data_IF_957131940563
#
_entry.id   IF_957131940563
#
_cell.length_a   1.000
_cell.length_b   1.000
_cell.length_c   1.000
_cell.angle_alpha   90.00
_cell.angle_beta   90.00
_cell.angle_gamma   90.00
#
_symmetry.space_group_name_H-M   'P 1'
#
loop_
_entity.id
_entity.type
_entity.pdbx_description
1 polymer ?
#
# COMPACT_ATOMS: atom_id res chain seq x y z
N UNK A 1 55.61 14.25 -9.79
CA UNK A 1 54.42 15.61 -10.06
C UNK A 1 55.43 16.91 -9.44
N UNK A 2 55.80 17.69 -10.96
CA UNK A 2 56.30 18.96 -11.00
C UNK A 2 55.02 20.31 -10.43
N UNK A 3 55.20 21.34 -10.03
CA UNK A 3 53.69 22.30 -9.50
C UNK A 3 53.23 22.52 -10.96
N UNK A 4 53.36 22.53 -11.94
CA UNK A 4 52.53 22.81 -13.08
C UNK A 4 51.93 21.33 -13.42
N UNK A 5 52.38 20.03 -13.21
CA UNK A 5 51.63 18.95 -13.55
C UNK A 5 50.63 18.63 -12.45
N UNK A 6 50.44 19.53 -11.04
CA UNK A 6 49.54 19.61 -9.70
C UNK A 6 48.30 20.42 -10.42
N UNK A 7 48.96 21.63 -10.95
CA UNK A 7 48.00 22.71 -11.65
C UNK A 7 46.84 22.26 -12.38
N UNK A 8 47.39 21.81 -13.43
CA UNK A 8 47.02 21.02 -14.57
C UNK A 8 45.73 19.74 -13.78
N UNK A 9 46.49 18.62 -12.71
CA UNK A 9 45.44 17.75 -12.82
C UNK A 9 44.37 18.62 -11.77
N UNK A 10 44.60 20.03 -11.34
CA UNK A 10 43.32 20.12 -10.58
C UNK A 10 42.39 20.92 -10.99
N UNK A 11 43.03 21.72 -12.07
CA UNK A 11 42.16 21.97 -12.94
C UNK A 11 41.12 21.09 -14.03
N UNK A 12 41.82 20.53 -14.47
CA UNK A 12 40.96 19.12 -14.82
C UNK A 12 40.39 18.67 -14.02
N UNK A 13 40.29 17.95 -12.68
CA UNK A 13 39.40 17.51 -11.73
C UNK A 13 38.05 18.75 -11.74
N UNK A 14 38.51 19.37 -10.98
CA UNK A 14 37.49 21.01 -10.87
C UNK A 14 36.52 21.21 -12.18
N UNK A 15 37.06 20.93 -13.51
CA UNK A 15 36.23 20.98 -15.02
C UNK A 15 35.29 19.98 -14.66
N UNK A 16 35.92 18.69 -14.53
CA UNK A 16 34.66 17.60 -14.56
C UNK A 16 34.15 17.25 -13.18
N UNK A 17 34.06 17.87 -12.53
CA UNK A 17 33.36 17.66 -11.02
C UNK A 17 32.08 19.04 -11.37
N UNK A 18 32.71 20.47 -12.28
CA UNK A 18 31.40 21.38 -12.63
C UNK A 18 30.43 20.51 -13.57
N UNK A 19 31.10 20.01 -14.62
CA UNK A 19 30.37 19.43 -16.11
C UNK A 19 29.32 18.31 -15.39
N UNK A 20 29.80 17.80 -14.69
CA UNK A 20 28.68 16.46 -14.17
C UNK A 20 27.64 17.35 -13.02
N UNK A 21 28.13 18.46 -12.39
CA UNK A 21 26.92 18.96 -11.78
C UNK A 21 26.29 19.78 -12.78
N UNK A 22 26.21 20.29 -13.79
CA UNK A 22 25.63 20.95 -15.09
C UNK A 22 24.77 19.93 -15.96
N UNK A 23 25.11 18.81 -15.87
CA UNK A 23 24.33 17.57 -16.21
C UNK A 23 23.41 17.20 -15.48
N UNK A 24 23.44 16.52 -14.48
CA UNK A 24 22.55 16.92 -13.32
C UNK A 24 21.59 17.99 -13.13
N UNK A 25 22.27 18.82 -12.95
CA UNK A 25 21.18 19.80 -13.16
C UNK A 25 20.41 20.40 -14.08
N UNK A 26 20.68 20.11 -15.46
CA UNK A 26 19.86 19.95 -16.92
C UNK A 26 18.85 18.95 -16.86
N UNK A 27 19.27 17.76 -16.24
CA UNK A 27 18.75 16.40 -16.38
C UNK A 27 17.25 16.61 -14.99
N UNK A 28 17.83 16.89 -13.87
CA UNK A 28 16.85 16.94 -13.08
C UNK A 28 15.11 17.32 -13.13
N UNK A 29 15.25 18.30 -13.89
CA UNK A 29 13.46 18.83 -14.03
C UNK A 29 12.74 18.34 -14.85
N UNK A 30 13.51 17.17 -16.15
CA UNK A 30 13.13 16.45 -16.80
C UNK A 30 12.60 15.28 -15.74
N UNK A 31 13.15 14.89 -15.11
CA UNK A 31 13.59 13.29 -14.31
C UNK A 31 12.47 13.73 -13.03
N UNK A 32 12.16 14.79 -12.77
CA UNK A 32 11.38 15.55 -11.68
C UNK A 32 9.54 14.76 -12.02
N UNK A 33 9.87 14.90 -13.17
CA UNK A 33 8.27 14.16 -13.98
C UNK A 33 7.93 13.07 -13.86
N UNK A 34 8.87 12.39 -13.52
CA UNK A 34 8.80 10.81 -13.52
C UNK A 34 8.66 10.17 -12.28
N UNK A 35 8.44 10.68 -11.59
CA UNK A 35 8.16 10.16 -9.92
C UNK A 35 8.35 9.04 -9.43
N UNK A 36 9.25 9.16 -7.89
CA UNK A 36 9.62 8.33 -6.89
C UNK A 36 10.92 7.58 -7.19
N UNK A 37 12.22 7.87 -6.49
CA UNK A 37 13.31 7.17 -6.07
C UNK A 37 14.24 7.86 -7.37
N UNK A 38 14.54 8.14 -8.82
CA UNK A 38 15.44 9.28 -9.14
C UNK A 38 16.49 9.52 -8.75
N UNK A 39 16.25 11.07 -8.06
CA UNK A 39 17.49 12.04 -7.92
C UNK A 39 18.03 11.72 -7.11
N UNK A 40 18.25 10.33 -5.90
CA UNK A 40 19.74 9.78 -5.34
C UNK A 40 20.15 8.87 -6.13
N UNK A 41 19.30 8.37 -7.02
CA UNK A 41 20.45 6.79 -8.25
C UNK A 41 21.36 8.09 -9.00
N UNK A 42 20.78 9.80 -9.59
CA UNK A 42 21.95 10.40 -10.12
C UNK A 42 22.57 10.90 -9.23
N UNK A 43 22.74 11.39 -8.17
CA UNK A 43 23.39 12.12 -7.00
C UNK A 43 24.14 10.56 -6.98
N UNK A 44 24.15 9.70 -6.99
CA UNK A 44 25.00 8.66 -6.33
C UNK A 44 25.87 8.19 -7.90
N UNK A 45 25.34 8.47 -8.90
CA UNK A 45 25.82 8.43 -10.36
C UNK A 45 26.58 9.23 -10.67
N UNK A 46 26.31 10.26 -10.31
CA UNK A 46 27.64 11.84 -10.59
C UNK A 46 28.62 11.63 -9.74
N UNK A 47 28.16 11.19 -8.49
CA UNK A 47 29.41 11.24 -7.06
C UNK A 47 30.32 9.97 -7.76
N UNK A 48 29.62 9.02 -8.12
CA UNK A 48 30.26 7.70 -8.55
C UNK A 48 31.44 8.36 -9.78
N UNK A 49 30.96 8.31 -10.50
CA UNK A 49 31.41 8.34 -11.82
C UNK A 49 32.77 9.81 -11.71
N UNK A 50 32.45 10.43 -10.78
CA UNK A 50 33.57 11.56 -10.17
C UNK A 50 34.95 10.88 -9.33
N UNK A 51 34.52 9.50 -8.76
CA UNK A 51 35.57 9.00 -8.00
C UNK A 51 36.10 8.44 -9.02
N UNK A 52 35.52 7.27 -10.13
CA UNK A 52 35.93 6.69 -11.24
C UNK A 52 37.41 7.48 -12.10
N UNK A 53 36.68 9.03 -12.37
CA UNK A 53 37.50 10.05 -12.92
C UNK A 53 38.62 10.33 -12.02
N UNK A 54 38.79 9.89 -10.91
CA UNK A 54 39.68 10.49 -9.72
C UNK A 54 40.82 9.26 -9.98
N UNK A 55 40.05 8.06 -9.69
CA UNK A 55 40.95 6.62 -9.68
C UNK A 55 41.37 6.65 -11.03
N UNK A 56 40.90 7.03 -12.17
CA UNK A 56 41.74 6.49 -13.66
C UNK A 56 42.54 7.58 -13.61
N UNK A 57 42.43 8.61 -13.22
CA UNK A 57 43.63 9.83 -13.59
C UNK A 57 44.87 9.85 -12.09
N UNK A 58 44.95 9.07 -11.26
CA UNK A 58 45.67 9.01 -10.04
C UNK A 58 46.46 7.56 -10.45
N UNK A 59 45.88 6.50 -11.42
CA UNK A 59 46.40 5.28 -11.88
C UNK A 59 47.39 5.90 -13.16
N UNK A 60 47.07 6.54 -14.12
CA UNK A 60 47.36 6.55 -15.27
C UNK A 60 48.79 6.97 -14.79
N UNK A 61 49.31 8.13 -13.86
CA UNK A 61 50.42 8.63 -13.47
C UNK A 61 51.36 7.40 -12.35
N UNK A 62 50.84 6.28 -11.85
CA UNK A 62 51.42 5.13 -11.16
C UNK A 62 51.87 4.37 -11.82
N UNK A 63 51.36 3.98 -12.98
CA UNK A 63 51.67 2.66 -13.99
C UNK A 63 51.11 2.68 -15.22
N UNK A 64 52.47 2.14 -16.32
CA UNK A 64 51.67 2.78 -17.60
C UNK A 64 50.15 0.86 -17.61
N UNK A 65 49.85 0.13 -16.75
CA UNK A 65 49.11 -1.00 -16.79
C UNK A 65 47.77 0.48 -16.89
N UNK A 66 48.15 1.44 -16.34
CA UNK A 66 46.85 2.12 -15.87
C UNK A 66 45.04 1.39 -16.66
N UNK A 67 45.60 1.76 -17.89
CA UNK A 67 44.28 1.69 -18.48
C UNK A 67 43.20 -0.12 -18.52
N UNK A 68 43.91 -0.73 -18.33
CA UNK A 68 43.16 -2.29 -18.12
C UNK A 68 43.08 -2.74 -16.82
N UNK A 69 43.69 -2.02 -15.86
CA UNK A 69 43.54 -2.21 -14.21
C UNK A 69 42.45 -1.34 -14.20
N UNK A 70 42.24 -0.17 -14.70
CA UNK A 70 40.91 0.97 -14.71
C UNK A 70 39.32 0.24 -15.01
N UNK A 71 39.39 -0.66 -15.83
CA UNK A 71 38.29 -1.44 -16.48
C UNK A 71 38.56 -2.29 -15.46
N UNK A 72 38.89 -3.52 -15.43
CA UNK A 72 38.59 -4.25 -14.34
C UNK A 72 38.22 -3.69 -12.82
N UNK A 73 38.65 -2.69 -12.37
CA UNK A 73 38.06 -2.44 -11.51
C UNK A 73 36.71 -1.66 -10.93
N UNK A 74 36.35 -0.96 -12.47
CA UNK A 74 34.67 -0.25 -12.92
C UNK A 74 33.88 -1.59 -13.47
N UNK A 75 34.41 -2.81 -13.96
CA UNK A 75 33.59 -4.26 -13.98
C UNK A 75 33.32 -4.81 -12.58
N UNK A 76 34.59 -4.73 -11.41
CA UNK A 76 34.49 -5.39 -10.58
C UNK A 76 33.48 -4.51 -9.17
N UNK A 77 33.42 -2.94 -9.88
CA UNK A 77 32.13 -2.21 -8.62
C UNK A 77 30.98 -2.37 -9.55
N UNK A 78 30.38 -1.97 -10.68
CA UNK A 78 29.41 -2.63 -11.15
C UNK A 78 28.55 -3.71 -11.26
N UNK A 79 29.73 -4.95 -10.90
CA UNK A 79 29.16 -6.48 -10.23
C UNK A 79 28.75 -6.50 -8.72
N UNK A 80 29.79 -5.18 -8.12
CA UNK A 80 29.59 -5.02 -6.35
C UNK A 80 27.68 -4.25 -6.40
N UNK A 81 27.39 -3.54 -7.77
CA UNK A 81 26.01 -2.90 -7.07
C UNK A 81 25.16 -3.14 -7.65
N UNK A 82 25.45 -4.13 -8.86
CA UNK A 82 24.00 -5.02 -9.54
C UNK A 82 23.82 -6.18 -8.16
N UNK A 83 24.96 -6.88 -7.65
CA UNK A 83 24.62 -7.88 -6.72
C UNK A 83 24.13 -7.29 -5.67
N UNK A 84 24.35 -6.15 -4.88
CA UNK A 84 23.90 -5.09 -3.60
C UNK A 84 22.39 -4.74 -4.44
N UNK A 85 22.00 -3.99 -5.62
CA UNK A 85 20.43 -3.94 -6.39
C UNK A 85 19.52 -5.34 -5.75
N UNK A 86 20.38 -6.66 -6.58
CA UNK A 86 19.55 -8.17 -6.30
C UNK A 86 19.24 -8.21 -4.77
N UNK A 87 20.38 -8.18 -3.97
CA UNK A 87 20.13 -8.26 -2.74
C UNK A 87 19.06 -7.18 -1.48
N UNK A 88 19.26 -6.11 -1.87
CA UNK A 88 18.27 -5.20 -1.75
C UNK A 88 16.34 -5.73 -2.41
N UNK A 89 16.44 -6.22 -3.76
CA UNK A 89 15.47 -6.74 -4.65
C UNK A 89 14.71 -7.68 -3.83
N UNK A 90 15.75 -8.79 -3.23
CA UNK A 90 15.51 -10.45 -2.54
C UNK A 90 15.01 -10.08 -1.29
N UNK A 91 15.25 -9.03 -0.60
CA UNK A 91 14.62 -8.60 0.72
C UNK A 91 13.49 -7.73 0.56
N UNK A 92 13.56 -7.13 -0.28
CA UNK A 92 12.13 -6.69 -0.27
C UNK A 92 10.84 -7.67 -0.78
N UNK A 93 11.51 -8.57 -1.83
CA UNK A 93 10.48 -9.90 -1.79
C UNK A 93 10.45 -10.08 -0.83
N UNK A 94 11.58 -10.79 0.26
CA UNK A 94 11.32 -11.50 1.29
C UNK A 94 10.73 -10.82 2.24
N UNK A 95 10.74 -9.95 2.21
CA UNK A 95 9.41 -8.91 3.58
C UNK A 95 8.24 -9.00 3.06
N UNK A 96 7.83 -8.87 1.42
CA UNK A 96 6.50 -8.75 0.88
C UNK A 96 6.23 -10.64 1.43
N UNK A 97 7.13 -11.24 1.17
CA UNK A 97 6.74 -13.22 1.35
C UNK A 97 6.55 -13.96 2.65
N UNK A 98 7.08 -12.66 3.55
CA UNK A 98 7.08 -13.01 5.38
C UNK A 98 6.03 -12.52 5.72
N UNK A 99 5.56 -10.91 5.11
CA UNK A 99 4.27 -10.46 5.26
C UNK A 99 3.27 -11.18 4.60
N UNK A 100 3.47 -12.04 3.60
CA UNK A 100 2.21 -12.80 3.22
C UNK A 100 2.07 -14.23 4.16
N UNK A 101 3.39 -14.76 4.29
CA UNK A 101 3.57 -16.25 4.77
C UNK A 101 2.87 -15.79 6.24
N UNK A 102 3.26 -14.74 7.38
CA UNK A 102 2.44 -14.62 8.79
C UNK A 102 0.88 -14.18 8.32
N UNK A 103 0.53 -13.86 6.94
CA UNK A 103 -1.00 -13.68 6.77
C UNK A 103 -1.61 -15.14 6.46
N UNK A 104 -0.64 -15.79 5.55
CA UNK A 104 -1.16 -17.57 5.75
C UNK A 104 -0.54 -18.34 7.01
N UNK A 105 -0.77 -18.11 7.74
CA UNK A 105 -1.04 -18.78 9.22
C UNK A 105 -2.76 -19.36 8.87
N UNK A 106 -3.00 -20.74 8.54
CA UNK A 106 -4.36 -21.00 8.31
C UNK A 106 -5.01 -20.89 9.48
N UNK A 107 -6.06 -19.81 9.54
CA UNK A 107 -7.32 -20.25 10.61
C UNK A 107 -7.90 -21.14 10.41
N UNK A 108 -7.19 -22.19 11.36
CA UNK A 108 -7.66 -23.74 11.83
C UNK A 108 -8.77 -23.43 12.47
N UNK A 109 -9.44 -22.86 12.93
CA UNK A 109 -10.70 -22.46 13.35
C UNK A 109 -11.87 -23.18 12.39
N UNK A 110 -11.92 -24.49 12.79
CA UNK A 110 -13.19 -24.88 12.22
C UNK A 110 -14.30 -24.85 12.08
N UNK A 111 -14.51 -23.80 13.78
CA UNK A 111 -16.30 -23.36 14.29
C UNK A 111 -16.28 -21.79 13.54
N UNK A 112 -15.45 -21.20 13.26
CA UNK A 112 -15.71 -19.62 12.04
C UNK A 112 -15.83 -20.64 10.90
N UNK A 113 -15.11 -21.28 10.57
CA UNK A 113 -15.55 -21.49 8.95
C UNK A 113 -16.87 -22.56 8.57
N UNK A 114 -17.88 -23.01 9.80
CA UNK A 114 -18.65 -23.76 9.79
C UNK A 114 -19.73 -22.63 9.84
N UNK A 115 -20.02 -21.94 10.34
CA UNK A 115 -21.10 -20.76 11.08
C UNK A 115 -20.71 -19.47 9.67
N UNK A 116 -19.57 -19.56 8.77
CA UNK A 116 -19.52 -18.87 7.35
C UNK A 116 -20.27 -19.60 7.01
N UNK A 117 -20.03 -20.78 6.45
CA UNK A 117 -20.57 -22.31 5.50
C UNK A 117 -22.22 -21.84 5.39
N UNK A 118 -23.05 -22.07 6.68
CA UNK A 118 -24.32 -21.63 6.81
C UNK A 118 -24.80 -20.47 6.20
N UNK A 119 -24.00 -19.36 6.47
CA UNK A 119 -24.29 -18.18 6.19
C UNK A 119 -24.65 -17.95 4.64
N UNK A 120 -23.42 -18.54 3.89
CA UNK A 120 -23.52 -18.33 2.59
C UNK A 120 -23.89 -19.53 1.64
N UNK A 121 -24.86 -20.41 2.08
CA UNK A 121 -25.58 -21.46 1.36
C UNK A 121 -26.39 -20.47 0.67
N UNK A 122 -26.65 -19.18 0.12
CA UNK A 122 -27.84 -19.38 -0.20
C UNK A 122 -27.43 -19.11 -1.76
N UNK A 123 -28.37 -20.31 -1.98
CA UNK A 123 -28.32 -20.46 -3.74
C UNK A 123 -29.64 -19.35 -4.39
N UNK A 124 -30.33 -19.10 -3.42
CA UNK A 124 -31.24 -18.23 -3.84
C UNK A 124 -30.90 -16.35 -4.04
N UNK A 125 -29.73 -15.83 -3.48
CA UNK A 125 -28.61 -14.35 -3.73
C UNK A 125 -28.70 -14.66 -5.56
N UNK A 126 -28.07 -15.52 -5.98
CA UNK A 126 -27.16 -15.80 -7.58
C UNK A 126 -28.47 -15.40 -8.31
N UNK A 127 -29.77 -16.07 -8.13
CA UNK A 127 -31.02 -15.82 -9.64
C UNK A 127 -31.43 -14.88 -9.76
N UNK A 128 -31.98 -13.57 -8.47
CA UNK A 128 -32.49 -12.41 -8.43
C UNK A 128 -31.72 -11.21 -8.92
N UNK A 129 -30.40 -11.37 -8.93
CA UNK A 129 -29.35 -10.25 -9.73
C UNK A 129 -29.66 -10.14 -11.17
N UNK A 130 -30.72 -9.33 -11.22
CA UNK A 130 -30.93 -7.71 -12.39
C UNK A 130 -29.26 -7.46 -12.26
N UNK A 131 -28.47 -7.52 -13.02
CA UNK A 131 -26.95 -6.96 -13.17
C UNK A 131 -26.43 -6.63 -12.82
N UNK A 132 -26.54 -6.71 -11.25
CA UNK A 132 -25.60 -5.71 -10.17
C UNK A 132 -24.60 -5.61 -11.00
N UNK A 133 -23.77 -4.16 -11.09
CA UNK A 133 -22.84 -3.50 -12.05
C UNK A 133 -21.58 -3.28 -10.80
N UNK A 134 -20.81 -4.18 -11.52
CA UNK A 134 -18.99 -3.75 -10.35
C UNK A 134 -18.88 -2.45 -10.07
N UNK A 135 -19.69 -1.36 -11.04
CA UNK A 135 -19.54 0.01 -10.18
C UNK A 135 -20.35 -0.07 -9.18
N UNK A 136 -21.78 -0.26 -8.31
CA UNK A 136 -22.66 0.06 -7.81
C UNK A 136 -21.74 -0.98 -6.90
N UNK A 137 -21.17 -1.75 -6.43
CA UNK A 137 -20.36 -2.16 -5.60
C UNK A 137 -19.35 -1.62 -4.91
N UNK A 138 -19.16 -1.15 -6.01
CA UNK A 138 -17.65 -0.16 -5.34
C UNK A 138 -18.27 1.07 -4.69
N UNK A 139 -19.17 1.79 -4.95
CA UNK A 139 -19.82 2.97 -4.66
C UNK A 139 -20.59 2.60 -3.68
N UNK A 140 -20.97 1.09 -3.62
CA UNK A 140 -21.24 0.87 -2.28
C UNK A 140 -20.37 0.51 -1.12
N UNK A 141 -18.93 0.47 -1.45
CA UNK A 141 -17.86 0.17 -0.59
C UNK A 141 -17.60 1.39 -0.21
N UNK A 142 -17.61 2.87 -1.17
CA UNK A 142 -17.30 4.25 -0.70
C UNK A 142 -18.20 4.58 0.19
N UNK A 143 -19.31 4.38 0.46
CA UNK A 143 -20.00 4.79 1.25
C UNK A 143 -20.25 3.95 2.63
N UNK A 144 -20.38 2.45 2.47
CA UNK A 144 -19.62 2.08 3.47
C UNK A 144 -18.29 2.69 4.49
N UNK A 145 -17.56 3.06 3.35
CA UNK A 145 -15.82 3.41 4.50
C UNK A 145 -16.50 4.59 5.28
N UNK A 146 -17.10 5.47 4.28
CA UNK A 146 -17.75 6.69 5.15
C UNK A 146 -18.52 7.01 5.77
N UNK A 147 -19.37 5.84 6.11
CA UNK A 147 -19.96 5.33 7.21
C UNK A 147 -19.23 4.84 8.17
N UNK A 148 -18.25 4.29 8.15
CA UNK A 148 -17.56 3.61 9.14
C UNK A 148 -16.66 4.70 9.97
N UNK A 149 -16.05 5.35 8.70
CA UNK A 149 -15.10 6.61 9.43
C UNK A 149 -15.84 8.07 10.02
N UNK A 150 -17.21 8.19 9.94
CA UNK A 150 -18.19 8.39 11.06
C UNK A 150 -18.71 7.77 12.46
N UNK A 151 -18.14 6.47 12.51
CA UNK A 151 -18.68 5.93 13.24
C UNK A 151 -17.64 5.54 14.05
N UNK A 152 -16.36 5.29 13.72
CA UNK A 152 -15.15 5.32 14.65
C UNK A 152 -15.10 6.91 15.05
N UNK A 153 -15.36 7.87 14.58
CA UNK A 153 -15.11 9.25 15.23
C UNK A 153 -15.57 9.93 16.67
N UNK A 154 -17.13 9.06 16.30
CA UNK A 154 -18.50 9.35 17.21
C UNK A 154 -17.56 7.79 18.58
N UNK A 155 -17.41 6.86 18.16
CA UNK A 155 -16.71 5.79 19.21
C UNK A 155 -15.51 6.63 19.86
N UNK A 156 -15.00 7.11 19.47
CA UNK A 156 -13.40 8.11 19.80
C UNK A 156 -13.74 8.78 20.79
N UNK A 157 -15.24 9.45 20.48
CA UNK A 157 -15.54 10.65 20.94
C UNK A 157 -16.15 10.21 22.42
N UNK A 158 -16.85 8.83 22.48
CA UNK A 158 -17.62 8.04 23.50
C UNK A 158 -16.48 7.83 24.63
N UNK A 159 -15.67 6.91 24.12
CA UNK A 159 -14.30 6.51 24.30
C UNK A 159 -13.86 7.57 25.90
N UNK A 160 -13.79 6.82 27.21
CA UNK A 160 -13.13 7.23 28.65
C UNK A 160 -11.56 7.05 28.18
N UNK A 161 -11.57 5.54 27.45
CA UNK A 161 -10.06 5.29 27.48
C UNK A 161 -9.27 5.85 26.11
N UNK A 162 -8.22 6.51 26.81
CA UNK A 162 -6.84 6.83 25.79
C UNK A 162 -6.16 6.01 24.64
N UNK A 163 -6.53 4.62 24.40
CA UNK A 163 -5.59 3.80 23.76
C UNK A 163 -7.09 3.45 23.11
N UNK A 164 -8.28 3.26 23.35
CA UNK A 164 -9.71 3.13 22.50
C UNK A 164 -9.83 4.17 21.63
N UNK A 165 -9.85 5.60 22.24
CA UNK A 165 -9.77 6.92 21.56
C UNK A 165 -9.02 7.10 20.41
N UNK A 166 -7.46 6.54 20.81
CA UNK A 166 -6.52 6.58 19.88
C UNK A 166 -6.44 5.38 18.77
N UNK A 167 -6.70 3.92 18.59
CA UNK A 167 -7.42 3.25 18.40
C UNK A 167 -8.26 3.60 17.19
N UNK A 168 -9.86 4.36 16.97
CA UNK A 168 -10.73 4.38 16.76
C UNK A 168 -10.15 5.60 15.89
N UNK A 169 -9.70 6.31 16.10
CA UNK A 169 -8.98 7.56 15.34
C UNK A 169 -7.67 7.15 14.18
N UNK A 170 -7.15 6.10 14.85
CA UNK A 170 -6.44 5.40 13.52
C UNK A 170 -7.68 4.88 12.34
N UNK A 171 -8.11 4.00 12.82
CA UNK A 171 -8.91 3.10 11.90
C UNK A 171 -9.86 4.15 11.12
N UNK A 172 -10.45 5.05 11.49
CA UNK A 172 -11.73 6.52 11.05
C UNK A 172 -9.96 6.60 9.93
N UNK A 173 -8.92 6.96 10.07
CA UNK A 173 -7.86 7.54 9.05
C UNK A 173 -7.68 6.30 8.26
N UNK A 174 -7.51 4.91 8.41
CA UNK A 174 -7.29 3.88 7.61
C UNK A 174 -8.89 3.69 6.40
N UNK A 175 -10.35 3.62 7.43
CA UNK A 175 -11.25 4.24 6.26
C UNK A 175 -11.47 5.22 5.16
N UNK A 176 -10.19 6.26 5.45
CA UNK A 176 -10.25 7.47 4.45
C UNK A 176 -9.53 6.37 3.33
N UNK A 177 -8.48 5.82 3.69
CA UNK A 177 -7.66 5.16 2.63
C UNK A 177 -8.28 4.24 1.96
N UNK A 178 -9.07 3.48 2.61
CA UNK A 178 -9.54 2.30 1.64
C UNK A 178 -10.91 2.97 0.71
N UNK A 179 -11.51 4.48 1.38
CA UNK A 179 -12.15 5.11 0.51
C UNK A 179 -11.17 5.37 -0.81
N UNK A 180 -10.13 6.19 -0.35
CA UNK A 180 -9.33 6.65 -1.72
C UNK A 180 -8.94 5.34 -2.70
N UNK A 181 -8.54 4.67 -2.03
CA UNK A 181 -7.86 2.95 -2.68
C UNK A 181 -9.49 2.73 -3.62
N UNK A 182 -10.40 2.88 -3.42
CA UNK A 182 -11.91 2.13 -4.32
C UNK A 182 -12.08 3.39 -5.19
N UNK A 183 -11.98 4.75 -4.69
CA UNK A 183 -12.51 5.67 -5.67
C UNK A 183 -11.17 5.48 -6.99
N UNK A 184 -10.29 5.45 -6.32
CA UNK A 184 -8.84 4.88 -7.44
C UNK A 184 -9.13 4.11 -8.30
N UNK A 185 -9.63 2.94 -8.01
CA UNK A 185 -10.06 1.57 -9.13
C UNK A 185 -11.42 1.87 -9.33
N UNK A 186 -12.21 2.48 -9.02
CA UNK A 186 -13.62 3.47 -10.30
C UNK A 186 -13.08 4.17 -11.14
N UNK A 187 -12.39 4.89 -10.54
CA UNK A 187 -12.05 6.17 -12.12
C UNK A 187 -11.04 5.35 -12.85
N UNK A 188 -10.08 4.35 -12.48
CA UNK A 188 -9.39 3.43 -13.02
C UNK A 188 -10.47 2.43 -14.41
N UNK A 189 -11.01 1.73 -13.77
CA UNK A 189 -11.99 0.86 -13.97
C UNK A 189 -13.03 0.82 -15.32
N UNK A 190 -13.84 1.96 -14.40
CA UNK A 190 -15.03 2.12 -14.43
C UNK A 190 -15.78 4.14 -14.96
N UNK A 191 -15.17 4.83 -15.58
CA UNK A 191 -15.57 6.50 -16.00
C UNK A 191 -16.75 6.76 -15.63
N UNK A 192 -17.69 5.92 -15.50
CA UNK A 192 -18.92 6.48 -15.62
C UNK A 192 -19.80 7.29 -14.64
N UNK A 193 -20.53 8.34 -14.52
CA UNK A 193 -21.22 9.60 -13.42
C UNK A 193 -22.23 8.45 -12.68
N UNK A 194 -22.35 8.73 -11.36
CA UNK A 194 -23.48 8.39 -10.39
C UNK A 194 -24.21 8.50 -11.06
N UNK A 195 -25.72 8.10 -10.53
CA UNK A 195 -26.92 8.52 -10.95
C UNK A 195 -27.85 8.34 -9.60
N UNK A 196 -28.94 8.98 -9.66
CA UNK A 196 -29.56 8.69 -8.52
C UNK A 196 -30.46 7.50 -8.09
N UNK A 197 -31.06 6.68 -9.55
CA UNK A 197 -31.03 5.30 -9.66
C UNK A 197 -30.09 4.57 -8.87
N UNK A 198 -28.95 4.86 -9.38
CA UNK A 198 -27.91 3.75 -9.05
C UNK A 198 -27.79 3.96 -7.40
N UNK A 199 -27.99 4.77 -6.67
CA UNK A 199 -28.00 5.31 -4.87
C UNK A 199 -28.84 4.25 -4.65
N UNK A 200 -29.96 4.14 -5.07
CA UNK A 200 -31.19 3.44 -4.65
C UNK A 200 -30.52 1.69 -4.50
N UNK A 201 -30.13 1.35 -5.56
CA UNK A 201 -29.68 0.26 -5.32
C UNK A 201 -28.52 -0.33 -4.73
N UNK A 202 -27.80 0.58 -4.46
CA UNK A 202 -26.45 0.52 -3.51
C UNK A 202 -27.23 0.61 -2.01
N UNK A 203 -28.59 1.38 -1.66
CA UNK A 203 -28.44 1.00 -0.05
C UNK A 203 -29.59 -0.21 -0.41
N UNK A 204 -30.09 -0.94 -1.56
CA UNK A 204 -30.65 -2.06 -1.43
C UNK A 204 -30.46 -2.97 -0.89
N UNK A 205 -28.70 -3.03 -1.14
CA UNK A 205 -27.92 -3.84 -0.94
C UNK A 205 -27.02 -3.45 0.12
N UNK A 206 -26.71 -2.73 0.64
CA UNK A 206 -25.95 -2.43 2.09
C UNK A 206 -27.28 -2.83 3.15
N UNK A 207 -28.61 -2.83 3.25
CA UNK A 207 -29.96 -3.18 3.56
C UNK A 207 -29.69 -4.74 3.40
N UNK A 208 -29.39 -5.35 2.53
CA UNK A 208 -29.28 -6.72 2.11
C UNK A 208 -28.04 -7.61 3.15
N UNK A 209 -26.97 -7.02 3.53
CA UNK A 209 -25.79 -7.44 3.70
C UNK A 209 -25.33 -7.25 5.55
N UNK A 210 -27.04 -5.97 5.73
CA UNK A 210 -26.59 -5.65 7.05
C UNK A 210 -26.02 -4.80 7.81
N UNK A 211 -25.06 -4.03 6.46
CA UNK A 211 -24.39 -3.49 7.04
C UNK A 211 -24.89 -2.13 7.35
N UNK A 212 -24.21 -1.63 8.17
CA UNK A 212 -24.60 -0.21 8.98
C UNK A 212 -26.24 -0.25 9.13
N UNK A 213 -27.22 -1.76 9.66
CA UNK A 213 -28.28 -1.49 9.75
C UNK A 213 -28.48 -1.21 11.32
N UNK A 214 -29.63 -0.68 11.57
CA UNK A 214 -29.60 -0.43 13.20
C UNK A 214 -28.14 -0.04 14.24
N UNK A 215 -27.53 1.41 13.81
CA UNK A 215 -26.68 1.87 14.19
C UNK A 215 -26.69 1.73 15.84
N UNK A 216 -26.18 1.57 16.81
CA UNK A 216 -26.19 1.96 18.38
C UNK A 216 -26.90 3.28 18.32
N UNK A 217 -27.59 3.49 19.35
CA UNK A 217 -28.14 5.20 19.43
C UNK A 217 -27.32 5.74 20.32
N UNK A 218 -27.39 7.33 20.38
CA UNK A 218 -26.39 8.12 21.31
C UNK A 218 -26.14 7.39 22.60
N UNK A 219 -27.58 7.12 23.45
CA UNK A 219 -26.74 6.32 24.72
C UNK A 219 -27.04 4.88 25.19
N UNK A 220 -26.40 4.65 23.53
CA UNK A 220 -25.27 3.16 23.85
C UNK A 220 -24.49 3.39 24.44
N UNK A 221 -24.21 2.46 24.91
CA UNK A 221 -22.71 2.10 25.97
C UNK A 221 -21.68 2.07 25.06
N UNK A 222 -20.12 2.09 25.45
CA UNK A 222 -19.04 2.35 25.12
C UNK A 222 -18.90 0.63 24.12
N UNK A 223 -19.27 -0.39 25.50
CA UNK A 223 -19.15 -1.55 24.69
C UNK A 223 -20.52 -2.46 24.12
N UNK A 224 -21.73 -1.72 23.63
CA UNK A 224 -22.21 -1.75 22.21
C UNK A 224 -21.80 -1.23 21.29
N UNK A 225 -21.50 -0.08 21.04
CA UNK A 225 -20.77 0.39 20.16
C UNK A 225 -19.75 -0.33 19.53
N UNK A 226 -18.47 -0.77 20.82
CA UNK A 226 -17.94 -1.86 20.20
C UNK A 226 -18.12 -2.86 19.62
N UNK A 227 -18.88 -3.80 20.22
CA UNK A 227 -19.12 -5.14 19.88
C UNK A 227 -19.87 -5.03 18.31
N UNK A 228 -20.95 -3.47 18.05
CA UNK A 228 -21.49 -3.59 17.04
C UNK A 228 -20.32 -3.26 16.09
N UNK A 229 -19.49 -2.51 15.73
CA UNK A 229 -18.04 -2.32 15.33
C UNK A 229 -17.82 -3.39 15.00
N UNK A 230 -17.35 -4.27 15.70
CA UNK A 230 -16.43 -5.51 15.49
C UNK A 230 -17.49 -6.54 14.51
N UNK A 231 -18.87 -6.55 14.90
CA UNK A 231 -19.63 -7.38 13.94
C UNK A 231 -19.66 -6.36 11.95
N UNK A 232 -19.75 -5.17 12.48
CA UNK A 232 -19.89 -4.45 11.04
C UNK A 232 -18.13 -4.47 10.43
N UNK A 233 -17.12 -4.73 10.58
CA UNK A 233 -15.85 -5.25 10.41
C UNK A 233 -15.93 -6.69 9.22
N UNK A 234 -16.27 -7.42 10.30
CA UNK A 234 -16.34 -8.60 10.16
C UNK A 234 -16.97 -9.13 8.47
N UNK A 235 -18.73 -8.14 8.41
CA UNK A 235 -19.98 -7.81 7.90
C UNK A 235 -19.04 -7.33 6.45
N UNK A 236 -18.34 -6.51 6.67
CA UNK A 236 -17.33 -5.74 5.60
C UNK A 236 -16.67 -6.84 4.69
N UNK A 237 -15.96 -7.25 5.93
CA UNK A 237 -14.81 -8.13 5.53
C UNK A 237 -15.41 -9.52 4.02
N UNK A 238 -16.67 -9.85 4.70
CA UNK A 238 -17.72 -10.42 3.87
C UNK A 238 -18.16 -10.16 2.87
N UNK A 239 -18.63 -9.07 2.93
CA UNK A 239 -18.68 -8.22 1.73
C UNK A 239 -17.90 -8.15 0.55
N UNK A 240 -16.62 -7.44 0.85
CA UNK A 240 -15.80 -7.38 0.04
C UNK A 240 -15.05 -9.23 -0.70
N UNK A 241 -14.70 -10.00 -0.07
CA UNK A 241 -15.33 -11.34 -0.12
C UNK A 241 -15.48 -12.01 -0.93
N UNK A 242 -17.29 -11.74 -0.98
CA UNK A 242 -17.96 -12.12 -1.82
C UNK A 242 -18.33 -11.68 -3.33
N UNK A 243 -17.55 -10.58 -3.46
CA UNK A 243 -17.55 -10.03 -5.16
C UNK A 243 -15.81 -10.50 -5.60
N UNK A 244 -15.05 -10.91 -4.97
CA UNK A 244 -14.07 -11.70 -5.02
C UNK A 244 -13.80 -12.53 -6.95
N UNK A 245 -14.99 -13.36 -6.88
CA UNK A 245 -15.17 -13.90 -7.82
C UNK A 245 -15.89 -13.30 -9.38
N UNK A 246 -16.14 -12.10 -8.81
CA UNK A 246 -16.69 -11.19 -10.23
C UNK A 246 -15.44 -10.63 -10.54
N UNK A 247 -14.20 -11.19 -10.45
CA UNK A 247 -12.97 -10.01 -11.10
C UNK A 247 -12.24 -11.18 -11.90
N UNK A 248 -12.52 -11.67 -13.29
CA UNK A 248 -11.42 -12.35 -13.92
C UNK A 248 -10.12 -12.28 -14.13
N UNK A 249 -9.31 -10.98 -13.87
CA UNK A 249 -8.06 -10.81 -13.44
C UNK A 249 -7.59 -10.89 -11.91
N UNK A 250 -6.09 -11.41 -11.78
CA UNK A 250 -6.14 -11.85 -10.60
C UNK A 250 -5.15 -10.74 -9.97
N UNK A 251 -4.86 -9.77 -10.79
CA UNK A 251 -4.46 -8.58 -9.42
C UNK A 251 -5.68 -7.82 -9.21
N UNK A 252 -6.83 -7.85 -10.01
CA UNK A 252 -8.05 -6.87 -9.11
C UNK A 252 -8.52 -8.09 -7.80
N UNK A 253 -8.65 -9.22 -8.06
CA UNK A 253 -8.80 -9.86 -7.16
C UNK A 253 -8.19 -9.96 -6.01
N UNK A 254 -6.49 -10.11 -6.15
CA UNK A 254 -5.30 -9.12 -5.67
C UNK A 254 -6.10 -8.05 -4.38
N UNK A 255 -6.54 -7.23 -5.22
CA UNK A 255 -6.88 -5.63 -4.27
C UNK A 255 -8.22 -5.60 -3.61
N UNK A 256 -9.08 -6.85 -3.78
CA UNK A 256 -10.12 -7.28 -3.28
C UNK A 256 -9.93 -7.92 -1.66
N UNK A 257 -8.85 -8.61 -1.78
CA UNK A 257 -8.03 -9.42 -1.04
C UNK A 257 -7.30 -8.34 0.19
N UNK A 258 -6.73 -7.56 -0.28
CA UNK A 258 -5.79 -6.41 0.21
C UNK A 258 -7.24 -5.50 1.40
N UNK A 259 -8.82 -5.43 0.74
CA UNK A 259 -9.64 -4.30 1.61
C UNK A 259 -10.20 -5.42 2.43
N UNK A 260 -10.52 -6.97 2.45
CA UNK A 260 -10.94 -7.69 2.90
C UNK A 260 -10.26 -8.16 4.15
N UNK A 261 -8.66 -8.17 3.67
CA UNK A 261 -7.36 -8.41 5.30
C UNK A 261 -7.57 -6.82 5.94
N UNK A 262 -7.64 -5.86 5.61
CA UNK A 262 -7.45 -4.75 6.37
C UNK A 262 -8.72 -4.81 7.15
N UNK A 263 -9.68 -5.39 6.89
CA UNK A 263 -10.66 -5.20 7.40
C UNK A 263 -11.55 -6.40 8.30
N UNK A 264 -10.63 -7.15 8.22
CA UNK A 264 -9.95 -8.18 8.81
C UNK A 264 -9.19 -7.91 10.91
N UNK A 265 -8.10 -7.20 9.80
CA UNK A 265 -7.31 -6.42 11.46
C UNK A 265 -8.08 -5.57 11.93
N UNK A 266 -8.75 -4.91 11.33
CA UNK A 266 -9.74 -3.72 12.35
C UNK A 266 -10.48 -4.66 13.13
N UNK A 267 -11.26 -5.19 13.18
CA UNK A 267 -11.87 -6.42 14.05
C UNK A 267 -10.77 -7.52 15.05
N UNK A 268 -9.85 -7.67 14.42
CA UNK A 268 -9.02 -8.13 15.20
C UNK A 268 -8.28 -6.87 16.54
N UNK A 269 -7.96 -5.44 15.62
CA UNK A 269 -7.01 -4.48 16.95
C UNK A 269 -8.68 -4.21 17.51
N UNK A 270 -9.84 -4.40 17.13
CA UNK A 270 -11.32 -3.83 18.12
C UNK A 270 -11.22 -5.13 19.21
N UNK A 271 -10.77 -6.00 19.18
CA UNK A 271 -11.19 -7.50 19.64
C UNK A 271 -9.81 -7.38 20.97
N UNK A 272 -8.64 -7.19 20.40
CA UNK A 272 -7.55 -6.72 21.71
C UNK A 272 -7.87 -5.89 22.49
N UNK A 273 -8.28 -5.23 22.10
CA UNK A 273 -9.12 -3.37 23.03
C UNK A 273 -10.29 -3.46 23.77
N UNK A 274 -10.91 -4.97 23.45
CA UNK A 274 -11.97 -5.69 23.84
C UNK A 274 -12.09 -6.78 24.51
N UNK A 275 -11.15 -7.56 25.23
CA UNK A 275 -11.48 -8.51 25.15
C UNK A 275 -12.50 -9.27 26.00
N UNK A 276 -12.88 -8.80 26.66
CA UNK A 276 -14.80 -9.23 27.16
C UNK A 276 -15.91 -9.11 26.40
N UNK A 277 -15.78 -8.82 25.40
CA UNK A 277 -16.73 -8.87 24.34
C UNK A 277 -17.04 -10.31 23.39
N UNK A 278 -15.68 -11.36 23.59
CA UNK A 278 -15.61 -12.55 23.38
C UNK A 278 -16.33 -13.50 24.05
N UNK A 279 -16.46 -13.15 25.71
CA UNK A 279 -17.50 -14.05 26.33
C UNK A 279 -18.72 -14.90 26.17
#
# INVERSE_FOLDING_TARGET
>A
MSPEEYADLTIKLVTAFFVSLGWAAILYPLMRRLKRSWPFLLIGAAVFSFILFIIKEVMDQVTPLGDEFAAYLLGIFFALAFLSALFNFKNKLLSLTAALNSFIKPIQDTETVSLIKNAVSGDSAVKASKKIHLRQLLETGILIEEKGREFYIRLAEKSANLKVKDLCLNLAREEVEHKVFIEKILYKWLPLPLTGETLRLVEKEMKHWGIYLNPPGIEATEDDMAKYAIDQEVKMANFYLSFEKLFPQAWKRMNIRLLVTAEKSHADKLISVYPKLLK
#
